data_IF_770173970265
#
_entry.id   IF_770173970265
#
_cell.length_a   1.000
_cell.length_b   1.000
_cell.length_c   1.000
_cell.angle_alpha   90.00
_cell.angle_beta   90.00
_cell.angle_gamma   90.00
#
_symmetry.space_group_name_H-M   'P 1'
#
loop_
_entity.id
_entity.type
_entity.pdbx_description
1 polymer ?
#
# COMPACT_ATOMS: atom_id res chain seq x y z
N UNK A 1 43.74 -35.50 27.67
CA UNK A 1 42.75 -35.86 28.79
C UNK A 1 43.61 -34.59 30.03
N UNK A 2 43.11 -33.62 30.08
CA UNK A 2 42.13 -32.61 31.33
C UNK A 2 41.30 -31.85 30.78
N UNK A 3 39.96 -32.50 32.01
CA UNK A 3 38.37 -31.90 32.27
C UNK A 3 39.15 -31.21 33.10
N UNK A 4 38.75 -29.48 32.69
CA UNK A 4 38.17 -28.74 33.44
C UNK A 4 36.61 -28.39 33.27
N UNK A 5 35.88 -28.32 34.15
CA UNK A 5 34.55 -27.77 33.94
C UNK A 5 33.97 -26.82 34.64
N UNK A 6 32.96 -25.48 34.30
CA UNK A 6 32.69 -24.50 34.24
C UNK A 6 32.60 -23.33 35.19
N UNK A 7 33.58 -22.19 34.91
CA UNK A 7 33.29 -21.37 35.81
C UNK A 7 31.42 -20.57 34.92
N UNK A 8 30.49 -20.99 36.38
CA UNK A 8 29.12 -20.25 36.71
C UNK A 8 29.87 -18.48 36.75
N UNK A 9 28.61 -17.64 36.56
CA UNK A 9 28.23 -16.68 37.34
C UNK A 9 29.02 -15.02 36.65
N UNK A 10 28.28 -14.28 36.16
CA UNK A 10 27.25 -13.30 37.06
C UNK A 10 26.81 -12.50 35.64
N UNK A 11 25.40 -12.59 35.87
CA UNK A 11 24.13 -11.49 35.09
C UNK A 11 24.55 -10.17 35.83
N UNK A 12 25.41 -9.07 34.93
CA UNK A 12 25.43 -7.67 35.48
C UNK A 12 24.07 -7.32 35.22
N UNK A 13 22.25 -7.34 35.97
CA UNK A 13 21.84 -6.50 35.41
C UNK A 13 22.42 -5.12 35.87
N UNK A 14 22.38 -4.38 35.25
CA UNK A 14 22.73 -2.88 34.95
C UNK A 14 20.98 -2.33 34.84
N UNK A 15 20.75 -1.96 36.24
CA UNK A 15 19.48 -1.05 36.03
C UNK A 15 20.09 0.48 36.21
N UNK A 16 20.25 1.10 34.94
CA UNK A 16 20.55 3.01 35.24
C UNK A 16 19.56 3.19 34.04
N UNK A 17 18.34 4.08 35.09
CA UNK A 17 18.22 5.58 35.31
C UNK A 17 17.78 6.02 33.42
N UNK A 18 16.15 6.12 33.61
CA UNK A 18 15.55 6.89 33.16
C UNK A 18 16.03 8.27 33.38
N UNK A 19 16.04 8.82 32.19
CA UNK A 19 16.26 10.22 31.93
C UNK A 19 14.75 10.74 31.85
N UNK A 20 14.31 10.95 33.06
CA UNK A 20 13.11 11.83 32.53
C UNK A 20 13.04 13.69 32.10
N UNK A 21 13.25 13.30 30.66
CA UNK A 21 13.31 15.38 30.10
C UNK A 21 12.14 15.69 30.72
N UNK A 22 11.68 16.54 31.84
CA UNK A 22 11.22 17.89 32.32
C UNK A 22 11.16 19.03 31.49
N UNK A 23 10.20 19.72 30.95
CA UNK A 23 9.74 20.74 31.44
C UNK A 23 10.52 22.14 31.30
N UNK A 24 10.15 22.48 29.67
CA UNK A 24 10.27 24.06 29.22
C UNK A 24 9.03 23.58 28.11
N UNK A 25 8.34 25.06 28.47
CA UNK A 25 7.78 26.22 29.19
C UNK A 25 6.55 26.78 28.24
N UNK A 26 5.71 26.80 29.14
CA UNK A 26 4.25 27.99 29.21
C UNK A 26 5.17 29.13 27.90
N UNK A 27 4.11 29.19 26.86
CA UNK A 27 4.66 30.15 26.05
C UNK A 27 2.70 30.46 25.37
N UNK A 28 2.46 30.86 25.75
CA UNK A 28 0.89 32.13 25.57
C UNK A 28 1.18 32.72 23.94
N UNK A 29 0.30 31.41 22.86
CA UNK A 29 -0.41 32.01 21.80
C UNK A 29 -1.55 31.86 21.91
N UNK A 30 -2.29 31.70 22.65
CA UNK A 30 -3.83 31.54 22.53
C UNK A 30 -4.46 32.60 22.09
N UNK A 31 -3.64 33.50 21.60
CA UNK A 31 -4.15 34.87 21.23
C UNK A 31 -4.26 35.44 19.82
N UNK A 32 -4.56 34.23 18.90
CA UNK A 32 -5.21 34.38 17.10
C UNK A 32 -6.45 33.43 16.72
N UNK A 33 -7.39 33.24 18.05
CA UNK A 33 -8.38 32.55 18.00
C UNK A 33 -9.86 33.25 17.81
N UNK A 34 -9.92 34.47 18.22
CA UNK A 34 -10.63 35.15 18.09
C UNK A 34 -10.43 36.92 17.35
N UNK A 35 -10.97 36.93 15.76
CA UNK A 35 -10.97 37.90 15.19
C UNK A 35 -10.97 37.57 14.12
N UNK A 36 -11.81 36.82 13.39
CA UNK A 36 -12.33 36.86 12.07
C UNK A 36 -14.03 36.09 11.85
N UNK A 37 -14.61 36.61 12.79
CA UNK A 37 -16.16 36.13 12.49
C UNK A 37 -16.52 37.22 11.35
N UNK A 38 -17.52 36.89 10.69
CA UNK A 38 -18.28 37.38 9.75
C UNK A 38 -17.96 38.54 8.23
N UNK A 39 -18.11 37.24 7.08
CA UNK A 39 -18.52 37.33 6.07
C UNK A 39 -18.89 36.49 5.06
N UNK A 40 -20.52 35.89 5.42
CA UNK A 40 -21.32 36.10 5.16
C UNK A 40 -21.81 35.86 3.41
N UNK A 41 -22.53 35.12 3.11
CA UNK A 41 -23.43 34.78 1.94
C UNK A 41 -22.43 33.95 0.87
N UNK A 42 -23.01 32.80 0.18
CA UNK A 42 -24.63 32.77 0.07
C UNK A 42 -24.80 32.20 -1.67
N UNK A 43 -25.22 30.68 -1.79
CA UNK A 43 -25.79 30.46 -3.15
C UNK A 43 -25.47 28.91 -3.28
N UNK A 44 -25.83 28.09 -2.43
CA UNK A 44 -26.16 26.25 -3.23
C UNK A 44 -27.26 26.46 -3.86
N UNK A 45 -26.62 26.57 -4.94
CA UNK A 45 -27.64 26.11 -6.41
C UNK A 45 -27.33 24.77 -6.62
N UNK A 46 -29.12 24.37 -5.75
CA UNK A 46 -29.19 23.08 -6.32
C UNK A 46 -30.11 22.75 -7.35
N UNK A 47 -29.38 21.74 -8.16
CA UNK A 47 -29.89 21.15 -9.83
C UNK A 47 -30.92 19.94 -9.47
N UNK A 48 -32.09 20.36 -9.35
CA UNK A 48 -33.20 19.34 -9.50
C UNK A 48 -33.21 18.85 -11.16
N UNK A 49 -32.46 17.60 -11.18
CA UNK A 49 -32.93 16.87 -12.84
C UNK A 49 -33.95 15.54 -12.00
N UNK A 50 -35.22 16.01 -12.70
CA UNK A 50 -36.08 14.63 -12.35
C UNK A 50 -36.33 14.19 -13.86
N UNK A 51 -35.20 12.82 -13.51
CA UNK A 51 -35.27 11.96 -14.94
C UNK A 51 -36.54 10.65 -14.35
N UNK A 52 -37.41 10.95 -15.80
CA UNK A 52 -38.65 10.49 -15.17
C UNK A 52 -38.14 8.99 -15.77
N UNK A 53 -39.12 7.95 -14.95
CA UNK A 53 -39.67 6.82 -15.06
C UNK A 53 -39.03 5.99 -16.11
N UNK A 54 -39.02 4.59 -16.12
CA UNK A 54 -38.41 3.49 -16.25
C UNK A 54 -38.32 1.92 -15.81
N UNK A 55 -39.69 1.26 -15.69
CA UNK A 55 -39.79 0.28 -15.66
C UNK A 55 -38.52 -0.83 -15.13
N UNK A 56 -39.38 -1.66 -14.26
CA UNK A 56 -38.76 -2.86 -13.92
C UNK A 56 -38.89 -4.17 -15.19
N UNK A 57 -37.60 -3.94 -16.20
CA UNK A 57 -36.83 -5.27 -16.48
C UNK A 57 -36.02 -5.81 -16.02
N UNK A 58 -35.77 -6.76 -15.34
CA UNK A 58 -34.90 -7.93 -15.78
C UNK A 58 -34.90 -8.36 -17.16
N UNK A 59 -33.49 -7.83 -17.72
CA UNK A 59 -33.01 -8.44 -19.07
C UNK A 59 -31.18 -8.45 -18.69
N UNK A 60 -31.00 -9.88 -18.13
CA UNK A 60 -29.98 -10.52 -18.29
C UNK A 60 -29.85 -10.65 -20.18
N UNK A 61 -29.01 -9.50 -20.19
CA UNK A 61 -28.44 -9.82 -21.67
C UNK A 61 -26.87 -9.28 -21.72
N UNK A 62 -25.97 -9.73 -22.55
CA UNK A 62 -24.85 -9.15 -22.67
C UNK A 62 -24.70 -8.06 -24.05
N UNK A 63 -23.57 -7.58 -23.97
CA UNK A 63 -22.72 -6.71 -25.63
C UNK A 63 -23.41 -5.49 -25.23
N UNK A 64 -23.02 -4.26 -25.09
CA UNK A 64 -22.77 -2.94 -26.10
C UNK A 64 -22.00 -2.69 -25.28
N UNK A 65 -20.62 -2.57 -25.56
CA UNK A 65 -18.75 -1.68 -25.09
C UNK A 65 -18.61 -1.57 -26.17
N UNK A 66 -19.05 -0.99 -27.45
CA UNK A 66 -18.45 -0.18 -28.33
C UNK A 66 -16.97 0.25 -27.93
N UNK A 67 -15.85 -0.31 -28.67
CA UNK A 67 -14.07 0.38 -28.09
C UNK A 67 -13.23 0.00 -27.09
N UNK A 68 -12.60 -1.15 -27.24
CA UNK A 68 -11.38 -1.72 -27.13
C UNK A 68 -11.11 -0.69 -25.64
N UNK A 69 -11.60 -1.27 -24.49
CA UNK A 69 -11.17 -0.78 -22.91
C UNK A 69 -11.13 -2.44 -22.70
N UNK A 70 -9.90 -3.14 -22.44
CA UNK A 70 -10.20 -4.48 -21.83
C UNK A 70 -10.69 -4.46 -20.60
N UNK A 71 -11.74 -5.30 -20.34
CA UNK A 71 -12.27 -5.35 -19.17
C UNK A 71 -11.54 -5.45 -18.05
N UNK A 72 -11.57 -4.17 -16.83
CA UNK A 72 -11.22 -3.97 -15.96
C UNK A 72 -11.91 -5.55 -14.84
N UNK A 73 -10.85 -6.20 -14.82
CA UNK A 73 -11.17 -7.55 -13.88
C UNK A 73 -10.71 -6.96 -12.62
N UNK A 74 -12.06 -6.74 -12.12
CA UNK A 74 -12.52 -6.10 -10.56
C UNK A 74 -12.46 -7.32 -9.99
N UNK A 75 -10.93 -7.95 -9.27
CA UNK A 75 -11.06 -9.01 -8.59
C UNK A 75 -11.63 -8.95 -7.24
N UNK A 76 -12.40 -8.65 -6.80
CA UNK A 76 -13.03 -8.65 -5.30
C UNK A 76 -12.01 -9.44 -4.34
N UNK A 77 -11.31 -8.12 -3.52
CA UNK A 77 -10.02 -8.38 -3.11
C UNK A 77 -10.54 -8.49 -1.69
N UNK A 78 -10.35 -9.58 -0.81
CA UNK A 78 -10.77 -9.65 0.44
C UNK A 78 -9.77 -8.97 1.57
N UNK A 79 -9.13 -8.38 0.88
CA UNK A 79 -7.37 -7.22 1.56
C UNK A 79 -7.89 -6.20 2.11
N UNK A 80 -9.05 -5.66 2.09
CA UNK A 80 -9.98 -4.17 2.65
C UNK A 80 -8.75 -3.32 1.92
N UNK A 81 -8.10 -3.52 1.13
CA UNK A 81 -7.11 -2.33 0.48
C UNK A 81 -8.35 -1.87 -0.29
N UNK A 82 -7.70 -0.20 -0.61
CA UNK A 82 -8.36 0.24 -1.56
C UNK A 82 -7.74 0.32 -2.72
N UNK A 83 -8.14 0.72 -3.91
CA UNK A 83 -7.36 1.16 -5.22
C UNK A 83 -6.12 2.19 -5.22
N UNK A 84 -6.14 3.01 -4.41
CA UNK A 84 -5.28 3.74 -4.04
C UNK A 84 -3.99 3.24 -3.27
N UNK A 85 -4.29 2.48 -2.36
CA UNK A 85 -3.41 1.73 -1.61
C UNK A 85 -2.62 0.51 -2.14
N UNK A 86 -3.39 0.25 -3.63
CA UNK A 86 -2.73 -1.13 -4.27
C UNK A 86 -2.05 0.13 -5.82
N UNK A 87 -2.48 0.80 -5.98
CA UNK A 87 -1.40 2.01 -6.41
C UNK A 87 -0.11 2.09 -6.36
N UNK A 88 0.11 2.81 -4.88
CA UNK A 88 0.94 2.66 -4.21
C UNK A 88 2.04 1.80 -4.00
N UNK A 89 1.54 0.38 -3.39
CA UNK A 89 2.16 -0.69 -3.64
C UNK A 89 2.95 -0.85 -4.76
N UNK A 90 1.74 -0.71 -5.83
CA UNK A 90 2.47 -1.00 -7.00
C UNK A 90 3.77 -0.34 -7.93
N UNK A 91 3.65 0.88 -7.32
CA UNK A 91 4.89 1.84 -7.46
C UNK A 91 5.90 2.03 -7.05
N UNK A 92 5.90 1.79 -5.50
CA UNK A 92 7.09 0.48 -4.81
C UNK A 92 7.63 -0.79 -5.31
N UNK A 93 6.51 -1.27 -6.18
CA UNK A 93 7.02 -2.79 -6.85
C UNK A 93 8.04 -2.50 -7.89
N UNK A 94 7.54 -1.05 -8.45
CA UNK A 94 8.21 -0.79 -10.02
C UNK A 94 9.51 -0.03 -9.46
N UNK A 95 9.61 0.32 -8.54
CA UNK A 95 11.01 1.07 -7.85
C UNK A 95 11.96 -0.17 -7.05
N UNK A 96 11.41 -0.46 -6.90
CA UNK A 96 12.50 -1.66 -6.20
C UNK A 96 12.69 -2.52 -7.46
N UNK A 97 11.93 -3.27 -8.56
CA UNK A 97 12.36 -3.85 -10.06
C UNK A 97 13.40 -2.96 -10.50
N UNK A 98 13.49 -1.63 -10.74
CA UNK A 98 13.89 -0.85 -11.48
C UNK A 98 15.38 -0.56 -10.71
N UNK A 99 15.44 -0.22 -9.50
CA UNK A 99 16.60 0.19 -8.77
C UNK A 99 17.48 -0.76 -7.77
N UNK A 100 16.49 -2.21 -7.47
CA UNK A 100 16.76 -2.61 -6.48
C UNK A 100 17.43 -4.02 -6.58
N UNK A 101 18.69 -4.51 -5.99
CA UNK A 101 18.76 -5.64 -5.37
C UNK A 101 18.37 -6.49 -5.27
N UNK A 102 18.75 -7.78 -5.52
CA UNK A 102 18.30 -9.36 -5.08
C UNK A 102 17.18 -9.39 -3.79
N UNK A 103 18.41 -9.13 -3.14
CA UNK A 103 17.04 -8.63 -1.84
C UNK A 103 16.86 -6.84 -1.34
N UNK A 104 16.79 -5.80 -1.94
CA UNK A 104 16.19 -5.19 -1.68
C UNK A 104 14.48 -4.78 -1.07
N UNK A 105 14.74 -4.85 0.03
CA UNK A 105 13.17 -3.95 0.06
C UNK A 105 12.60 -2.52 0.04
N UNK A 106 11.81 -2.52 -0.73
CA UNK A 106 11.07 -1.14 -0.62
C UNK A 106 10.13 -0.86 0.34
N UNK A 107 9.63 -0.04 1.25
CA UNK A 107 8.21 0.26 2.17
C UNK A 107 7.40 0.97 1.19
N UNK A 108 6.29 0.89 1.75
CA UNK A 108 5.33 1.92 1.08
C UNK A 108 4.14 2.18 2.22
N UNK A 109 3.52 3.25 2.20
CA UNK A 109 2.56 3.99 2.94
C UNK A 109 1.41 4.78 2.04
N UNK A 110 -0.06 4.51 2.65
CA UNK A 110 -0.55 5.39 2.13
C UNK A 110 -1.13 6.15 3.59
N UNK A 111 -0.89 7.18 3.54
CA UNK A 111 -1.66 7.96 4.48
C UNK A 111 -2.67 8.46 4.89
N UNK A 112 -3.75 8.17 3.54
CA UNK A 112 -5.43 8.58 3.58
C UNK A 112 -5.95 7.47 4.51
N UNK A 113 -5.52 6.20 4.65
CA UNK A 113 -6.08 4.85 4.48
C UNK A 113 -5.52 4.40 5.70
N UNK A 114 -3.84 4.75 5.82
CA UNK A 114 -2.76 4.04 7.09
C UNK A 114 -2.79 2.74 6.66
N UNK A 115 -2.77 1.95 5.39
CA UNK A 115 -2.41 0.95 5.04
C UNK A 115 -1.01 1.24 4.60
N UNK A 116 0.00 0.23 4.66
CA UNK A 116 1.13 0.27 4.70
C UNK A 116 2.16 -1.44 4.52
N UNK A 117 2.96 -1.07 4.32
CA UNK A 117 3.73 -2.59 3.99
C UNK A 117 5.35 -2.39 3.42
N UNK A 118 5.86 -3.32 2.45
CA UNK A 118 7.08 -3.37 2.36
C UNK A 118 7.01 -4.46 1.07
N UNK A 119 7.99 -4.38 -0.09
CA UNK A 119 7.78 -4.74 -1.38
C UNK A 119 9.11 -5.47 -1.88
N UNK A 120 9.12 -7.02 -1.88
CA UNK A 120 10.80 -7.26 -1.82
C UNK A 120 10.59 -8.31 -3.23
N UNK A 121 11.71 -7.52 -4.29
CA UNK A 121 11.29 -8.99 -5.31
C UNK A 121 11.61 -10.03 -4.91
N UNK A 122 11.45 -11.22 -6.25
CA UNK A 122 11.45 -12.66 -5.80
C UNK A 122 13.34 -12.99 -6.38
N UNK A 123 13.65 -13.63 -5.62
CA UNK A 123 15.13 -13.86 -6.48
C UNK A 123 15.47 -14.09 -8.04
N UNK A 124 14.53 -14.77 -8.55
CA UNK A 124 14.20 -15.44 -9.97
C UNK A 124 13.70 -15.01 -10.75
N UNK A 125 14.09 -14.91 -12.26
CA UNK A 125 13.59 -14.12 -13.08
C UNK A 125 13.42 -15.45 -14.12
N UNK A 126 12.49 -15.24 -15.15
CA UNK A 126 11.90 -15.98 -15.81
C UNK A 126 11.67 -15.10 -17.54
N UNK A 127 11.86 -16.04 -17.98
CA UNK A 127 11.12 -15.92 -20.00
C UNK A 127 9.52 -15.77 -20.00
N UNK A 128 9.14 -14.89 -20.24
CA UNK A 128 7.35 -15.01 -20.15
C UNK A 128 7.25 -13.87 -21.72
N UNK A 129 6.54 -14.46 -22.63
CA UNK A 129 6.23 -13.93 -23.99
C UNK A 129 7.28 -13.11 -24.41
N UNK A 130 8.17 -14.11 -24.76
CA UNK A 130 9.83 -12.89 -24.74
C UNK A 130 10.21 -11.76 -24.25
N UNK A 131 9.59 -11.72 -22.70
CA UNK A 131 10.03 -10.59 -22.11
C UNK A 131 10.59 -11.27 -20.86
N UNK A 132 11.91 -10.68 -20.00
CA UNK A 132 12.52 -11.15 -18.82
C UNK A 132 10.95 -10.31 -17.50
N UNK A 133 10.71 -11.68 -16.68
CA UNK A 133 9.77 -11.17 -15.98
C UNK A 133 10.11 -11.65 -14.21
N UNK A 134 9.44 -11.05 -13.37
CA UNK A 134 10.43 -11.22 -12.19
C UNK A 134 9.03 -11.37 -11.54
N UNK A 135 8.96 -11.89 -10.41
CA UNK A 135 7.74 -11.98 -9.22
C UNK A 135 8.27 -11.15 -7.85
N UNK A 136 7.08 -10.27 -7.24
CA UNK A 136 7.20 -10.13 -6.09
C UNK A 136 6.62 -10.50 -5.14
N UNK A 137 7.07 -10.13 -3.67
CA UNK A 137 5.74 -9.92 -2.87
C UNK A 137 5.79 -8.75 -2.48
N UNK A 138 4.42 -8.30 -1.84
CA UNK A 138 4.13 -6.92 -1.08
C UNK A 138 3.60 -7.43 -0.31
N UNK A 139 3.95 -7.27 1.36
CA UNK A 139 3.19 -7.36 2.47
C UNK A 139 2.53 -5.94 2.75
N UNK A 140 1.07 -6.44 3.43
CA UNK A 140 0.57 -5.12 4.00
C UNK A 140 -0.36 -5.17 5.02
N UNK A 141 -0.50 -4.19 5.44
CA UNK A 141 -1.34 -4.19 7.05
C UNK A 141 -2.16 -2.91 7.15
N UNK A 142 -3.72 -3.01 7.12
CA UNK A 142 -4.49 -2.08 7.38
C UNK A 142 -5.36 -2.33 8.42
N UNK A 143 -5.05 -1.41 9.77
CA UNK A 143 -5.71 -1.83 10.95
C UNK A 143 -5.97 -3.29 11.32
N UNK A 144 -6.68 -3.93 11.54
CA UNK A 144 -6.66 -5.21 11.87
C UNK A 144 -6.43 -6.72 10.77
N UNK A 145 -6.31 -5.92 9.62
CA UNK A 145 -5.88 -6.71 8.69
C UNK A 145 -4.71 -6.79 8.02
N UNK A 146 -4.07 -8.01 7.81
CA UNK A 146 -3.04 -7.91 7.18
C UNK A 146 -2.70 -8.94 6.33
N UNK A 147 -1.76 -8.85 5.50
CA UNK A 147 -1.62 -10.07 4.84
C UNK A 147 -0.29 -9.88 3.46
N UNK A 148 -0.47 -10.82 2.21
CA UNK A 148 0.91 -10.67 1.30
C UNK A 148 -0.23 -10.72 -0.11
N UNK A 149 0.46 -9.44 -0.59
CA UNK A 149 0.33 -9.64 -2.07
C UNK A 149 1.02 -10.18 -2.95
N UNK A 150 1.21 -11.09 -3.86
CA UNK A 150 1.82 -11.61 -5.01
C UNK A 150 1.78 -10.53 -6.38
N UNK A 151 2.75 -10.38 -7.18
CA UNK A 151 2.54 -10.04 -8.43
C UNK A 151 3.62 -10.46 -9.55
N UNK A 152 3.45 -10.16 -10.59
CA UNK A 152 4.40 -10.23 -11.52
C UNK A 152 5.14 -8.86 -12.11
N UNK A 153 6.38 -8.96 -12.81
CA UNK A 153 6.67 -7.85 -13.27
C UNK A 153 7.15 -8.40 -14.54
N UNK A 154 6.85 -7.39 -15.91
CA UNK A 154 7.94 -8.13 -17.01
C UNK A 154 8.89 -6.69 -17.53
N UNK A 155 9.75 -7.12 -17.81
CA UNK A 155 10.57 -5.95 -18.03
C UNK A 155 10.24 -5.68 -20.16
N UNK A 156 9.98 -4.38 -20.16
CA UNK A 156 9.45 -3.92 -21.09
C UNK A 156 11.06 -3.99 -22.44
N UNK A 157 10.86 -4.32 -23.47
CA UNK A 157 11.78 -4.58 -24.48
C UNK A 157 12.49 -2.69 -24.83
N UNK A 158 13.33 -2.54 -24.65
CA UNK A 158 14.61 -1.51 -24.95
C UNK A 158 14.16 -0.57 -24.53
N UNK A 159 13.84 -0.25 -23.07
CA UNK A 159 13.55 1.02 -22.22
C UNK A 159 14.37 0.56 -20.56
N UNK A 160 14.36 -0.86 -20.47
CA UNK A 160 14.45 -1.34 -19.18
C UNK A 160 13.68 -1.16 -18.08
N UNK A 161 12.55 0.02 -18.51
CA UNK A 161 11.07 0.03 -17.56
C UNK A 161 10.39 -1.67 -16.81
N UNK A 162 10.31 -2.11 -15.63
CA UNK A 162 8.88 -2.74 -15.24
C UNK A 162 7.69 -2.45 -15.32
N UNK A 163 6.87 -3.11 -16.38
CA UNK A 163 5.71 -3.41 -16.40
C UNK A 163 5.17 -4.38 -14.85
N UNK A 164 4.35 -3.87 -13.84
CA UNK A 164 3.68 -4.87 -12.87
C UNK A 164 2.04 -5.06 -13.49
N UNK A 165 2.15 -6.21 -13.11
CA UNK A 165 0.86 -7.26 -13.99
C UNK A 165 0.72 -8.20 -12.67
N UNK A 166 -0.56 -8.75 -12.73
CA UNK A 166 -1.27 -10.01 -12.13
C UNK A 166 -1.65 -9.72 -10.68
N UNK A 167 -1.18 -8.55 -9.89
CA UNK A 167 -1.27 -8.20 -8.44
C UNK A 167 -2.43 -8.81 -7.51
N UNK A 168 -2.45 -9.89 -6.95
CA UNK A 168 -3.18 -10.46 -6.27
C UNK A 168 -2.86 -10.39 -4.56
N UNK A 169 -3.80 -11.12 -3.98
CA UNK A 169 -3.79 -11.72 -2.54
C UNK A 169 -3.05 -12.83 -2.47
N UNK A 170 -1.90 -12.69 -1.83
CA UNK A 170 -1.62 -14.26 -1.84
C UNK A 170 -1.75 -15.38 -0.88
N UNK A 171 -2.37 -16.49 -1.20
CA UNK A 171 -2.94 -17.54 -0.28
C UNK A 171 -2.35 -18.68 -0.36
N UNK A 172 -1.63 -18.99 1.13
CA UNK A 172 -0.58 -20.03 1.20
C UNK A 172 -1.54 -21.21 1.36
N UNK A 173 -1.11 -22.77 0.56
CA UNK A 173 -2.07 -23.49 0.39
C UNK A 173 -1.32 -24.27 1.43
#
# INVERSE_FOLDING_TARGET
MRILAPLRAKCHLERSLYRAREGRGLSLIGRLVTAFALVAVGCSAGGCSMGTFGKDAKQDDMSDVTGSISPIIRSHDDTNLTEADLALARNAASDVLTRGQKDASQPWENPETGARGSVTPLASTYTSEGRVCRDFLASYVRGANEGWLQGEACQQQGKGAWEIRNMKPWKRS
#
